data_IF_860679428645
#
_entry.id   IF_860679428645
#
_cell.length_a   1.000
_cell.length_b   1.000
_cell.length_c   1.000
_cell.angle_alpha   90.00
_cell.angle_beta   90.00
_cell.angle_gamma   90.00
#
_symmetry.space_group_name_H-M   'P 1'
#
loop_
_entity.id
_entity.type
_entity.pdbx_description
1 polymer ?
#
# COMPACT_ATOMS: atom_id res chain seq x y z
N UNK A 1 -1.68 -39.10 -32.91
CA UNK A 1 -1.15 -39.63 -32.31
C UNK A 1 -2.12 -38.98 -30.98
N UNK A 2 -3.10 -39.71 -30.21
CA UNK A 2 -3.42 -38.95 -29.05
C UNK A 2 -2.77 -38.83 -27.61
N UNK A 3 -1.96 -37.90 -26.81
CA UNK A 3 -1.34 -37.72 -26.10
C UNK A 3 -1.45 -37.98 -24.67
N UNK A 4 -2.28 -39.10 -23.99
CA UNK A 4 -2.47 -39.61 -22.96
C UNK A 4 -2.25 -38.68 -21.81
N UNK A 5 -0.54 -38.27 -21.64
CA UNK A 5 0.00 -37.40 -20.88
C UNK A 5 -0.49 -35.85 -20.66
N UNK A 6 -1.29 -35.34 -21.57
CA UNK A 6 -1.30 -34.26 -21.69
C UNK A 6 -2.53 -34.05 -20.69
N UNK A 7 -3.43 -34.46 -20.21
CA UNK A 7 -4.69 -34.46 -19.39
C UNK A 7 -4.03 -34.45 -17.74
N UNK A 8 -2.97 -35.32 -17.08
CA UNK A 8 -2.50 -35.30 -16.02
C UNK A 8 -1.48 -33.43 -15.71
N UNK A 9 -0.89 -33.22 -16.63
CA UNK A 9 -0.23 -31.78 -16.79
C UNK A 9 -1.50 -30.68 -16.21
N UNK A 10 -2.46 -30.63 -17.50
CA UNK A 10 -3.57 -29.42 -17.37
C UNK A 10 -4.28 -29.68 -16.09
N UNK A 11 -4.57 -30.61 -15.31
CA UNK A 11 -4.80 -30.76 -14.36
C UNK A 11 -4.04 -30.41 -12.70
N UNK A 12 -2.68 -30.14 -12.96
CA UNK A 12 -2.05 -29.61 -12.10
C UNK A 12 -1.56 -28.36 -12.01
N UNK A 13 -1.86 -27.66 -12.88
CA UNK A 13 -1.83 -25.97 -13.07
C UNK A 13 -2.94 -25.47 -12.52
N UNK A 14 -4.04 -25.64 -11.77
CA UNK A 14 -4.67 -24.49 -11.02
C UNK A 14 -4.41 -25.26 -9.34
N UNK A 15 -3.45 -26.48 -9.22
CA UNK A 15 -3.12 -26.30 -7.69
C UNK A 15 -2.05 -25.09 -7.45
N UNK A 16 -1.41 -24.44 -8.19
CA UNK A 16 -0.40 -23.90 -8.47
C UNK A 16 -0.60 -22.18 -7.86
N UNK A 17 -2.36 -21.84 -8.37
CA UNK A 17 -2.56 -20.76 -8.08
C UNK A 17 -3.08 -20.67 -6.95
N UNK A 18 -3.04 -21.88 -6.13
CA UNK A 18 -3.58 -22.01 -4.51
C UNK A 18 -1.53 -21.62 -3.54
N UNK A 19 -1.05 -21.04 -3.91
CA UNK A 19 0.09 -21.01 -3.44
C UNK A 19 0.56 -19.00 -3.61
N UNK A 20 -0.25 -18.49 -3.45
CA UNK A 20 -0.43 -17.00 -2.99
C UNK A 20 -0.67 -16.54 -2.25
N UNK A 21 0.09 -14.97 -1.82
CA UNK A 21 -0.44 -14.82 -0.52
C UNK A 21 -1.63 -14.60 -0.56
N UNK A 22 -1.35 -14.92 1.27
CA UNK A 22 -2.89 -14.44 2.11
C UNK A 22 -3.62 -13.15 2.27
N UNK A 23 -4.93 -12.73 2.64
CA UNK A 23 -5.06 -10.91 2.74
C UNK A 23 -4.00 -11.06 3.97
N UNK A 24 -4.19 -11.23 5.15
CA UNK A 24 -3.00 -11.11 6.11
C UNK A 24 -2.28 -10.84 6.12
N UNK A 25 -1.44 -11.71 4.81
CA UNK A 25 0.32 -11.43 4.96
C UNK A 25 0.68 -9.57 4.70
N UNK A 26 1.64 -9.72 4.87
CA UNK A 26 2.52 -8.51 4.97
C UNK A 26 2.83 -8.22 3.44
N UNK A 27 1.84 -7.53 2.69
CA UNK A 27 2.69 -6.35 1.46
C UNK A 27 3.28 -5.67 1.35
N UNK A 28 3.49 -4.85 0.56
CA UNK A 28 4.83 -4.29 -0.16
C UNK A 28 3.97 -2.90 0.38
N UNK A 29 5.06 -2.05 1.01
CA UNK A 29 4.42 -0.32 1.78
C UNK A 29 3.74 -0.94 3.47
N UNK A 30 4.08 -2.25 3.68
CA UNK A 30 3.38 -2.36 5.16
C UNK A 30 2.42 -2.38 5.19
N UNK A 31 1.65 -2.83 4.29
CA UNK A 31 -0.30 -3.02 4.72
C UNK A 31 -0.09 -4.70 4.14
N UNK A 32 -1.43 -5.41 4.30
CA UNK A 32 -1.36 -6.50 4.12
C UNK A 32 -2.18 -6.63 2.91
N UNK A 33 -2.13 -7.80 1.81
CA UNK A 33 -2.84 -7.94 0.56
C UNK A 33 -4.44 -7.60 0.79
N UNK A 34 -4.79 -8.02 1.32
CA UNK A 34 -6.54 -7.57 1.71
C UNK A 34 -6.66 -6.18 2.09
N UNK A 35 -5.84 -5.52 2.79
CA UNK A 35 -5.95 -3.87 2.77
C UNK A 35 -5.51 -3.24 1.96
N UNK A 36 -4.44 -3.65 0.69
CA UNK A 36 -4.16 -3.49 -0.70
C UNK A 36 -5.70 -2.80 -1.65
N UNK A 37 -5.96 -4.42 -1.68
CA UNK A 37 -7.47 -4.63 -2.36
C UNK A 37 -8.46 -3.98 -2.28
N UNK A 38 -8.74 -3.61 -0.88
CA UNK A 38 -9.54 -2.74 -0.37
C UNK A 38 -9.77 -1.52 -0.31
N UNK A 39 -8.32 -0.85 -0.71
CA UNK A 39 -8.20 0.75 -1.00
C UNK A 39 -8.15 0.36 -2.29
N UNK A 40 -8.25 0.31 -3.21
CA UNK A 40 -7.93 -0.29 -4.75
C UNK A 40 -9.60 -0.02 -5.33
N UNK A 41 -10.46 -1.09 -4.51
CA UNK A 41 -11.85 -1.02 -4.21
C UNK A 41 -12.56 0.31 -3.84
N UNK A 42 -12.00 1.09 -3.27
CA UNK A 42 -12.58 2.53 -2.73
C UNK A 42 -12.08 3.16 -4.13
N UNK A 43 -10.80 3.42 -4.49
CA UNK A 43 -10.65 3.89 -5.53
C UNK A 43 -11.52 4.12 -6.83
N UNK A 44 -11.64 2.85 -6.78
CA UNK A 44 -12.25 2.39 -7.97
C UNK A 44 -13.98 3.04 -8.31
N UNK A 45 -14.84 2.74 -6.67
CA UNK A 45 -15.66 3.54 -6.83
C UNK A 45 -15.44 5.53 -6.63
N UNK A 46 -14.59 6.05 -6.72
CA UNK A 46 -14.44 7.31 -6.90
C UNK A 46 -14.20 7.61 -7.86
N UNK A 47 -13.42 6.64 -8.80
CA UNK A 47 -13.47 7.07 -10.15
C UNK A 47 -14.76 6.82 -11.05
N UNK A 48 -15.41 6.08 -10.53
CA UNK A 48 -17.05 5.77 -11.13
C UNK A 48 -17.58 7.02 -10.98
N UNK A 49 -17.28 7.38 -9.70
CA UNK A 49 -18.65 9.04 -9.53
C UNK A 49 -17.95 10.15 -10.04
N UNK A 50 -17.22 9.83 -11.02
CA UNK A 50 -16.74 11.33 -11.63
C UNK A 50 -16.50 12.64 -11.34
N UNK A 51 -16.21 12.64 -10.02
CA UNK A 51 -15.91 14.24 -9.32
C UNK A 51 -16.04 15.23 -9.94
N UNK A 52 -17.64 15.91 -10.01
CA UNK A 52 -17.08 17.20 -11.23
C UNK A 52 -16.06 18.15 -10.74
N UNK A 53 -16.09 18.80 -11.57
CA UNK A 53 -15.08 19.67 -11.90
C UNK A 53 -14.64 21.03 -11.18
N UNK A 54 -16.09 21.35 -10.48
CA UNK A 54 -16.58 22.14 -9.89
C UNK A 54 -15.54 21.84 -8.00
N UNK A 55 -15.65 20.50 -7.80
CA UNK A 55 -14.78 19.73 -6.43
C UNK A 55 -13.53 20.02 -6.82
N UNK A 56 -13.09 19.85 -8.01
CA UNK A 56 -10.99 19.72 -8.70
C UNK A 56 -10.89 21.38 -8.70
N UNK A 57 -11.92 22.31 -8.74
CA UNK A 57 -11.74 23.44 -8.89
C UNK A 57 -11.14 24.55 -7.40
N UNK A 58 -12.16 23.93 -6.54
CA UNK A 58 -12.09 24.82 -5.23
C UNK A 58 -11.10 24.10 -4.43
N UNK A 59 -9.91 23.90 -4.40
CA UNK A 59 -8.38 23.69 -4.00
C UNK A 59 -8.06 24.57 -4.23
N UNK A 60 -8.01 25.54 -2.86
CA UNK A 60 -7.18 26.74 -3.21
C UNK A 60 -5.75 26.19 -2.97
N UNK A 61 -4.74 26.40 -3.94
CA UNK A 61 -3.50 25.68 -3.99
C UNK A 61 -2.67 26.19 -2.73
N UNK A 62 -2.07 25.17 -2.34
CA UNK A 62 -1.29 25.11 -0.81
C UNK A 62 -0.18 26.18 -1.36
N UNK A 63 -0.85 27.33 -0.35
CA UNK A 63 0.10 28.45 -0.86
C UNK A 63 1.38 27.39 -0.10
N UNK A 64 2.50 27.88 -1.02
CA UNK A 64 3.57 27.23 -0.43
C UNK A 64 4.17 27.93 0.57
N UNK A 65 3.65 27.74 2.09
CA UNK A 65 4.45 27.72 3.16
C UNK A 65 5.49 26.72 2.66
N UNK A 66 5.93 27.08 2.55
CA UNK A 66 7.84 26.70 2.53
C UNK A 66 7.95 26.43 4.30
N UNK A 67 8.25 25.14 3.72
CA UNK A 67 8.57 24.54 5.87
C UNK A 67 9.58 25.17 5.87
N UNK A 68 9.54 26.42 6.87
CA UNK A 68 11.11 26.79 7.81
C UNK A 68 10.82 25.20 8.56
N UNK A 69 12.11 24.80 7.99
CA UNK A 69 12.43 23.75 8.88
C UNK A 69 12.56 24.62 10.12
N UNK A 70 12.21 24.46 11.29
CA UNK A 70 12.30 24.40 12.37
C UNK A 70 13.93 23.43 12.79
N UNK A 71 14.63 24.52 12.90
CA UNK A 71 16.04 23.72 13.58
C UNK A 71 15.61 23.05 14.88
N UNK A 72 15.80 21.28 14.33
CA UNK A 72 15.53 20.67 15.24
C UNK A 72 16.28 20.61 16.20
N UNK A 73 15.97 21.14 17.62
CA UNK A 73 16.95 21.37 18.17
C UNK A 73 17.94 20.25 18.54
N UNK A 74 19.38 20.04 18.72
CA UNK A 74 20.00 19.10 18.72
C UNK A 74 20.04 18.06 20.05
N UNK A 75 20.37 17.23 20.14
CA UNK A 75 19.69 16.14 21.43
C UNK A 75 20.81 16.70 21.86
N UNK A 76 20.07 17.16 23.65
CA UNK A 76 21.03 17.22 24.70
C UNK A 76 21.62 16.50 25.19
N UNK A 77 22.91 16.56 25.42
CA UNK A 77 23.33 15.46 26.30
C UNK A 77 23.19 14.37 27.39
N UNK A 78 22.95 14.20 27.23
CA UNK A 78 22.58 12.84 28.17
C UNK A 78 23.37 13.05 29.80
N UNK A 79 22.29 12.83 30.90
CA UNK A 79 22.83 12.80 32.34
C UNK A 79 23.46 11.67 32.42
N UNK A 80 24.95 11.56 32.52
CA UNK A 80 25.80 11.07 32.54
C UNK A 80 25.46 11.09 34.46
N UNK A 81 25.15 10.02 35.39
CA UNK A 81 24.66 9.76 36.71
C UNK A 81 24.65 8.53 36.95
N UNK A 82 25.93 8.02 37.46
CA UNK A 82 26.50 8.50 38.84
C UNK A 82 25.55 8.72 39.95
N UNK A 83 25.13 7.24 40.26
CA UNK A 83 25.80 7.31 42.34
C UNK A 83 24.99 5.94 42.38
N UNK A 84 26.12 5.16 43.02
CA UNK A 84 25.94 3.90 43.88
C UNK A 84 25.76 4.13 45.18
#
# INVERSE_FOLDING_TARGET
MRAPFLVPVLALMPALAACGPSDNDPGPGGVTVGEARALDEAAAMIDERQTPAEVLAEEPAPAATEPAAEPVPAPAPAPEGEDE
#
